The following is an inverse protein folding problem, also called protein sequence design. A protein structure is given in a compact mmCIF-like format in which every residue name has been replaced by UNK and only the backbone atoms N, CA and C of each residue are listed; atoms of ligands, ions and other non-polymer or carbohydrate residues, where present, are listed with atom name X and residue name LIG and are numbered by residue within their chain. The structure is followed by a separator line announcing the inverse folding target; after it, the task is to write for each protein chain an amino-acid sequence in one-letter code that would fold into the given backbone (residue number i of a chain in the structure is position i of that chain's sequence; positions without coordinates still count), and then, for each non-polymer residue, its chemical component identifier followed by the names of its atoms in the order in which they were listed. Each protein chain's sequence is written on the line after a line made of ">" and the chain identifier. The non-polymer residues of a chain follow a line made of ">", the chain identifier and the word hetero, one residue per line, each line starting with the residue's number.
data_IF_656761460295
#
_entry.id   IF_656761460295
#
_cell.length_a   1.000
_cell.length_b   1.000
_cell.length_c   1.000
_cell.angle_alpha   90.00
_cell.angle_beta   90.00
_cell.angle_gamma   90.00
#
_symmetry.space_group_name_H-M   'P 1'
#
loop_
_entity.id
_entity.type
_entity.pdbx_description
1 polymer ?
#
# COMPACT_ATOMS: atom_id res chain seq x y z
N UNK A 1 -14.23 1.16 85.19
CA UNK A 1 -12.69 1.99 86.31
C UNK A 1 -11.49 2.39 85.09
N UNK A 2 -11.08 3.30 85.56
CA UNK A 2 -9.90 3.74 85.31
C UNK A 2 -9.71 4.42 83.60
N UNK A 3 -9.44 5.21 83.23
CA UNK A 3 -9.20 6.82 82.98
C UNK A 3 -8.65 7.12 81.98
N UNK A 4 -8.81 8.05 81.40
CA UNK A 4 -8.84 9.25 81.20
C UNK A 4 -7.08 9.46 80.74
N UNK A 5 -6.67 10.10 79.95
CA UNK A 5 -5.54 10.90 79.83
C UNK A 5 -6.08 11.71 78.39
N UNK A 6 -6.13 12.74 78.26
CA UNK A 6 -6.34 13.99 77.53
C UNK A 6 -4.68 14.22 76.71
N UNK A 7 -4.12 14.06 75.98
CA UNK A 7 -2.93 15.14 75.41
C UNK A 7 -3.42 15.88 74.26
N UNK A 8 -3.56 16.83 74.62
CA UNK A 8 -3.64 18.24 73.95
C UNK A 8 -2.25 18.40 72.78
N UNK A 9 -2.26 18.58 71.54
CA UNK A 9 -0.80 19.13 71.18
C UNK A 9 -1.35 20.16 69.56
N UNK A 10 -1.11 21.36 70.06
CA UNK A 10 -1.20 22.27 69.57
C UNK A 10 -1.31 22.11 67.73
N UNK A 11 -2.09 23.18 66.56
CA UNK A 11 -1.67 23.34 65.53
C UNK A 11 -0.71 23.89 65.13
N UNK A 12 0.16 23.72 64.14
CA UNK A 12 0.84 24.43 63.30
C UNK A 12 0.27 24.76 61.78
N UNK A 13 -0.51 25.62 61.63
CA UNK A 13 -1.15 25.94 60.19
C UNK A 13 0.66 26.69 59.46
N UNK A 14 0.69 25.76 58.19
CA UNK A 14 1.21 26.00 57.38
C UNK A 14 0.92 26.09 56.25
N UNK A 15 0.10 26.94 55.22
CA UNK A 15 -0.42 27.38 54.36
C UNK A 15 0.39 26.45 53.02
N UNK A 16 0.37 25.64 52.50
CA UNK A 16 0.83 25.21 51.06
C UNK A 16 -0.34 25.86 49.90
N UNK A 17 0.07 26.92 49.17
CA UNK A 17 -0.75 27.40 48.24
C UNK A 17 -0.06 26.58 47.39
N UNK A 18 -1.15 25.60 47.19
CA UNK A 18 -1.27 24.74 45.87
C UNK A 18 -1.47 25.67 44.49
N UNK A 19 -0.45 26.16 43.68
CA UNK A 19 -0.63 26.36 42.25
C UNK A 19 -1.51 25.06 41.54
N UNK A 20 -2.51 24.77 41.13
CA UNK A 20 -2.73 24.10 40.46
C UNK A 20 -2.79 24.11 38.68
N UNK A 21 -1.29 23.37 38.20
CA UNK A 21 -1.22 23.96 36.90
C UNK A 21 -2.13 22.93 36.07
N UNK A 22 -2.75 23.77 35.29
CA UNK A 22 -3.70 23.15 34.65
C UNK A 22 -3.06 22.55 33.66
N UNK A 23 -2.92 21.18 32.95
CA UNK A 23 -2.25 20.34 32.28
C UNK A 23 -2.98 21.22 30.77
N UNK A 24 -2.58 21.48 29.80
CA UNK A 24 -2.68 21.47 28.57
C UNK A 24 -3.07 20.03 27.78
N UNK A 25 -3.88 19.53 27.36
CA UNK A 25 -4.14 18.64 26.21
C UNK A 25 -2.65 18.55 25.91
N UNK A 26 -1.54 17.61 26.01
CA UNK A 26 -0.04 16.85 24.81
C UNK A 26 -1.35 16.75 23.88
N UNK A 27 -0.97 17.45 22.42
CA UNK A 27 -1.08 17.07 21.03
C UNK A 27 -0.23 16.13 21.02
N UNK A 28 -0.66 14.64 20.64
CA UNK A 28 -0.19 13.35 19.85
C UNK A 28 0.36 14.09 18.58
N UNK A 29 1.42 15.02 18.31
CA UNK A 29 2.02 15.07 17.22
C UNK A 29 2.61 13.56 16.96
N UNK A 30 2.16 12.40 16.66
CA UNK A 30 2.88 11.50 16.13
C UNK A 30 4.48 11.92 15.29
N UNK A 31 5.32 12.03 15.94
CA UNK A 31 6.58 11.73 15.29
C UNK A 31 6.61 10.62 13.98
N UNK A 32 6.56 10.81 12.78
CA UNK A 32 6.48 10.43 11.58
C UNK A 32 7.66 9.93 11.41
N UNK A 33 8.46 8.99 11.35
CA UNK A 33 9.71 8.54 11.67
C UNK A 33 10.33 8.73 10.10
N UNK A 34 11.02 9.90 9.62
CA UNK A 34 11.42 10.48 9.12
C UNK A 34 12.45 9.07 7.89
N UNK A 35 12.19 8.21 6.99
CA UNK A 35 13.61 7.44 6.05
C UNK A 35 14.79 7.87 6.70
N UNK A 36 15.67 6.82 7.45
CA UNK A 36 16.83 6.93 7.49
C UNK A 36 17.65 7.43 5.83
N UNK A 37 18.36 8.36 6.01
CA UNK A 37 18.97 8.96 4.41
C UNK A 37 20.28 8.11 3.76
N UNK A 38 20.33 7.25 4.73
CA UNK A 38 21.05 5.90 3.90
C UNK A 38 20.76 4.70 2.88
N UNK A 39 18.86 4.89 2.63
CA UNK A 39 17.76 4.16 2.30
C UNK A 39 17.31 4.84 0.70
N UNK A 40 17.98 6.88 0.61
CA UNK A 40 17.63 7.24 -0.40
C UNK A 40 18.28 7.26 -1.11
N UNK A 41 17.29 7.17 -3.50
CA UNK A 41 18.21 7.29 -4.09
C UNK A 41 18.03 8.64 -4.59
N UNK A 42 19.24 9.55 -5.37
CA UNK A 42 18.65 10.11 -5.70
C UNK A 42 19.61 9.94 -7.35
N UNK A 43 18.45 10.48 -8.41
CA UNK A 43 18.62 9.56 -10.00
C UNK A 43 18.65 11.21 -10.49
N UNK A 44 19.02 11.14 -11.68
CA UNK A 44 18.88 11.92 -13.00
C UNK A 44 18.27 11.36 -13.97
N UNK A 45 17.31 11.87 -14.69
CA UNK A 45 16.41 10.90 -15.71
C UNK A 45 17.87 11.16 -16.71
N UNK A 46 18.20 10.37 -17.37
CA UNK A 46 18.68 10.08 -19.10
C UNK A 46 17.92 10.30 -20.17
N UNK A 47 16.90 9.49 -20.11
CA UNK A 47 16.13 9.10 -21.01
C UNK A 47 14.50 8.46 -20.53
N UNK A 48 13.38 8.63 -21.10
CA UNK A 48 12.11 7.87 -20.92
C UNK A 48 11.19 7.44 -21.95
N UNK A 49 10.47 6.38 -21.31
CA UNK A 49 9.26 5.93 -22.50
C UNK A 49 8.02 6.00 -21.60
N UNK A 50 7.02 6.48 -22.31
CA UNK A 50 6.09 5.85 -21.67
C UNK A 50 4.81 4.50 -22.29
N UNK A 51 4.23 3.94 -21.46
CA UNK A 51 3.74 2.57 -21.54
C UNK A 51 2.44 2.00 -20.50
N UNK A 52 1.58 1.88 -20.90
CA UNK A 52 0.47 1.78 -20.59
C UNK A 52 0.54 2.13 -19.07
N UNK A 53 0.70 2.02 -17.62
CA UNK A 53 0.36 2.78 -16.39
C UNK A 53 1.69 3.24 -16.05
N UNK A 54 2.78 2.89 -16.55
CA UNK A 54 4.01 2.98 -16.39
C UNK A 54 5.35 4.02 -17.05
N UNK A 55 5.35 5.08 -16.60
CA UNK A 55 7.00 5.61 -17.30
C UNK A 55 7.84 4.73 -16.80
N UNK A 56 8.92 4.72 -17.67
CA UNK A 56 10.22 3.46 -17.91
C UNK A 56 11.39 4.58 -17.95
N UNK A 57 12.11 5.16 -17.02
CA UNK A 57 13.18 5.77 -16.95
C UNK A 57 14.69 5.33 -16.66
N UNK A 58 15.40 5.62 -17.96
CA UNK A 58 16.83 5.73 -17.41
C UNK A 58 17.61 6.53 -16.72
N UNK A 59 17.82 6.40 -15.91
CA UNK A 59 18.59 7.40 -14.95
C UNK A 59 19.55 7.02 -14.61
N UNK A 60 20.63 7.77 -13.98
CA UNK A 60 22.10 8.04 -13.59
C UNK A 60 21.98 8.13 -11.81
N UNK A 61 22.85 7.31 -11.29
CA UNK A 61 22.76 7.77 -9.62
C UNK A 61 24.48 7.38 -9.76
N UNK A 62 25.38 8.31 -9.24
CA UNK A 62 26.65 8.28 -9.50
C UNK A 62 27.27 8.14 -10.83
N UNK A 63 28.23 7.22 -10.77
CA UNK A 63 28.28 6.35 -11.80
C UNK A 63 27.76 5.40 -12.77
N UNK A 64 26.77 4.76 -12.17
CA UNK A 64 25.73 3.91 -12.20
C UNK A 64 24.80 4.45 -13.26
N UNK A 65 24.27 3.57 -14.67
CA UNK A 65 22.76 3.79 -15.18
C UNK A 65 21.97 2.92 -15.31
N UNK A 66 20.78 2.78 -15.06
CA UNK A 66 19.83 1.73 -14.82
C UNK A 66 18.44 2.40 -15.51
N UNK A 67 17.64 1.43 -15.26
CA UNK A 67 16.43 1.12 -15.50
C UNK A 67 15.29 1.57 -14.55
N UNK A 68 14.26 2.09 -13.72
CA UNK A 68 13.31 2.58 -12.96
C UNK A 68 12.19 2.04 -14.12
N UNK A 69 11.09 1.74 -13.27
CA UNK A 69 9.63 1.81 -13.47
C UNK A 69 9.15 2.58 -12.55
N UNK A 70 8.22 3.75 -12.83
CA UNK A 70 7.56 4.49 -11.86
C UNK A 70 6.10 4.29 -12.46
N UNK A 71 5.12 4.87 -11.27
CA UNK A 71 4.06 5.26 -12.34
C UNK A 71 3.84 6.18 -13.22
N UNK A 72 2.26 6.04 -13.82
CA UNK A 72 2.75 7.21 -15.10
C UNK A 72 2.69 8.68 -14.91
N UNK A 73 4.08 9.43 -15.27
CA UNK A 73 3.94 10.53 -14.80
C UNK A 73 4.69 11.28 -15.73
N UNK A 74 4.67 12.77 -15.83
CA UNK A 74 5.40 13.80 -16.82
C UNK A 74 6.96 14.06 -16.20
N UNK A 75 8.02 13.81 -17.53
CA UNK A 75 9.16 13.72 -16.35
C UNK A 75 9.49 14.75 -18.22
N UNK A 76 11.26 14.91 -17.36
CA UNK A 76 11.81 15.56 -18.52
C UNK A 76 13.63 15.07 -18.29
N UNK A 77 13.93 14.83 -19.56
CA UNK A 77 15.85 14.86 -19.59
C UNK A 77 16.45 15.65 -18.43
N UNK A 78 17.46 15.23 -17.50
CA UNK A 78 18.06 15.64 -17.10
C UNK A 78 17.06 16.50 -15.50
N UNK A 79 16.00 15.90 -15.07
CA UNK A 79 15.25 16.10 -14.20
C UNK A 79 15.64 15.50 -12.87
N UNK A 80 15.90 15.94 -11.95
CA UNK A 80 16.62 15.05 -10.73
C UNK A 80 15.52 14.39 -9.81
N UNK A 81 15.51 13.34 -9.49
CA UNK A 81 14.00 12.82 -8.94
C UNK A 81 15.14 11.38 -7.85
N UNK A 82 13.81 11.23 -6.63
CA UNK A 82 14.35 10.71 -5.38
C UNK A 82 13.51 9.48 -5.28
N UNK A 83 13.97 8.22 -4.50
CA UNK A 83 13.21 7.47 -4.59
C UNK A 83 13.82 6.77 -3.13
N UNK A 84 12.91 5.61 -2.31
CA UNK A 84 13.28 5.08 -1.70
C UNK A 84 13.21 3.93 -1.82
N UNK A 85 11.85 2.93 -1.57
CA UNK A 85 11.93 1.79 -1.81
C UNK A 85 11.92 1.45 -3.41
N UNK A 86 12.58 0.20 -3.85
CA UNK A 86 12.62 -0.25 -5.02
C UNK A 86 12.32 -1.76 -5.30
N UNK A 87 11.62 -2.40 -5.74
CA UNK A 87 11.64 -3.96 -6.48
C UNK A 87 12.89 -4.60 -7.62
N UNK A 88 13.50 -4.67 -7.60
CA UNK A 88 14.45 -5.53 -8.35
C UNK A 88 13.39 -6.56 -9.21
N UNK A 89 13.46 -6.47 -10.30
CA UNK A 89 12.92 -7.09 -11.80
C UNK A 89 13.93 -7.56 -12.39
N UNK A 90 14.28 -8.97 -12.59
CA UNK A 90 15.11 -9.30 -13.58
C UNK A 90 14.37 -10.43 -15.02
N UNK A 91 15.03 -9.52 -16.53
CA UNK A 91 14.64 -10.32 -17.66
C UNK A 91 13.11 -9.89 -17.72
N UNK A 92 12.73 -8.14 -17.26
CA UNK A 92 11.00 -8.49 -17.31
C UNK A 92 11.49 -7.98 -18.83
N UNK A 93 10.08 -8.42 -19.62
CA UNK A 93 9.40 -7.96 -20.99
C UNK A 93 8.36 -7.45 -20.61
N UNK A 94 8.53 -5.72 -21.44
CA UNK A 94 7.05 -5.26 -21.48
C UNK A 94 6.58 -5.44 -22.77
N UNK A 95 5.38 -6.03 -23.14
CA UNK A 95 4.92 -6.19 -24.06
C UNK A 95 4.20 -5.06 -25.05
N UNK A 96 4.13 -3.88 -24.39
CA UNK A 96 3.49 -2.51 -25.04
C UNK A 96 4.62 -2.24 -25.50
N UNK A 97 6.38 -2.06 -24.95
CA UNK A 97 7.06 -1.34 -25.64
C UNK A 97 7.98 -2.60 -26.17
N UNK A 98 7.84 -3.70 -26.45
CA UNK A 98 8.55 -4.50 -27.33
C UNK A 98 9.96 -4.34 -26.92
N UNK A 99 9.90 -4.44 -25.13
CA UNK A 99 11.32 -4.37 -25.16
C UNK A 99 11.72 -5.14 -23.61
N UNK A 100 12.61 -6.02 -23.63
CA UNK A 100 13.35 -7.14 -22.70
C UNK A 100 14.55 -5.78 -21.62
N UNK A 101 13.84 -5.61 -20.21
CA UNK A 101 15.57 -5.62 -19.24
C UNK A 101 15.86 -6.24 -18.33
N UNK A 102 17.07 -6.60 -18.80
CA UNK A 102 17.73 -7.34 -17.88
C UNK A 102 17.64 -7.23 -16.30
N UNK A 103 17.77 -6.06 -15.92
CA UNK A 103 17.43 -5.46 -14.40
C UNK A 103 16.21 -3.98 -14.63
N UNK A 104 15.68 -4.03 -13.71
CA UNK A 104 15.04 -2.97 -13.82
C UNK A 104 14.08 -3.11 -12.23
N UNK A 105 14.22 -1.95 -11.77
CA UNK A 105 13.94 -1.14 -10.53
C UNK A 105 12.03 -0.82 -10.56
N UNK A 106 11.04 -1.11 -9.86
CA UNK A 106 10.12 -0.95 -10.00
C UNK A 106 9.87 0.27 -8.77
N UNK A 107 9.09 1.49 -8.77
CA UNK A 107 9.36 1.94 -7.62
C UNK A 107 8.21 2.79 -7.77
N UNK A 108 7.31 2.37 -6.32
CA UNK A 108 6.32 3.16 -6.15
C UNK A 108 5.84 4.95 -6.02
N UNK A 109 7.17 5.18 -6.00
CA UNK A 109 6.82 6.81 -5.18
C UNK A 109 8.15 7.42 -5.99
N UNK A 110 8.06 8.55 -6.56
CA UNK A 110 9.32 9.12 -7.14
C UNK A 110 8.92 10.69 -6.74
N UNK A 111 9.67 11.79 -6.08
CA UNK A 111 9.81 12.89 -5.78
C UNK A 111 10.60 13.89 -6.40
N UNK A 112 10.48 15.20 -6.65
CA UNK A 112 11.73 16.09 -7.10
C UNK A 112 12.44 16.55 -5.98
N UNK A 113 11.98 16.46 -4.67
CA UNK A 113 12.42 16.92 -3.43
C UNK A 113 12.82 15.63 -2.75
N UNK A 114 13.40 16.03 -1.59
CA UNK A 114 14.14 14.75 -0.73
C UNK A 114 13.16 14.78 0.16
N UNK A 115 12.54 16.16 0.77
CA UNK A 115 11.87 16.72 1.84
C UNK A 115 10.58 16.01 1.38
N UNK A 116 9.93 15.54 0.64
CA UNK A 116 9.06 14.98 0.04
C UNK A 116 8.90 13.45 0.11
N UNK A 117 9.81 12.89 0.58
CA UNK A 117 10.54 11.61 0.44
C UNK A 117 10.36 11.22 2.31
N UNK A 118 10.87 11.92 2.65
CA UNK A 118 10.86 11.77 4.45
C UNK A 118 9.24 12.26 4.67
N UNK A 119 8.56 13.40 4.23
CA UNK A 119 6.86 12.71 4.17
C UNK A 119 6.29 11.53 3.73
N UNK A 120 6.72 10.39 4.14
CA UNK A 120 6.52 9.35 3.37
C UNK A 120 4.97 9.23 3.80
N UNK A 121 4.21 9.48 3.54
CA UNK A 121 2.63 9.31 3.61
C UNK A 121 2.33 7.69 3.63
N UNK A 122 2.27 7.24 5.24
CA UNK A 122 1.92 5.78 5.52
C UNK A 122 1.67 4.77 4.69
N UNK A 123 2.75 4.16 4.23
CA UNK A 123 2.64 3.56 2.93
C UNK A 123 1.58 4.02 1.62
N UNK A 124 1.86 4.44 0.55
CA UNK A 124 1.01 3.80 -0.19
C UNK A 124 -0.04 2.75 0.07
N UNK A 125 -0.51 2.63 0.72
CA UNK A 125 -1.93 2.07 0.87
C UNK A 125 -2.29 2.41 -0.40
N UNK A 126 -2.14 1.29 -1.68
CA UNK A 126 -2.15 1.60 -2.95
C UNK A 126 -3.18 2.41 -2.83
N UNK A 127 -2.71 3.89 -3.62
CA UNK A 127 -4.39 4.57 -3.55
C UNK A 127 -5.01 4.11 -4.31
N UNK A 128 -5.97 3.06 -3.99
CA UNK A 128 -6.91 1.97 -4.20
C UNK A 128 -7.94 3.39 -3.48
N UNK A 129 -8.86 4.42 -4.44
CA UNK A 129 -9.76 5.11 -3.81
C UNK A 129 -10.63 4.10 -3.67
N UNK A 130 -11.29 4.24 -2.55
CA UNK A 130 -12.71 3.83 -2.02
C UNK A 130 -13.80 4.34 -3.20
N UNK A 131 -14.00 3.45 -4.47
CA UNK A 131 -14.74 3.55 -5.04
C UNK A 131 -16.26 3.20 -4.96
N UNK A 132 -17.16 4.42 -5.22
CA UNK A 132 -18.46 4.20 -5.14
C UNK A 132 -19.20 2.53 -6.08
N UNK A 133 -18.68 2.25 -5.65
CA UNK A 133 -19.17 0.87 -6.02
C UNK A 133 -20.36 -0.30 -5.22
N UNK A 134 -21.30 -0.90 -6.40
CA UNK A 134 -22.14 -1.60 -5.49
C UNK A 134 -22.36 -3.00 -6.40
N UNK A 135 -21.71 -3.92 -6.16
CA UNK A 135 -21.65 -5.49 -7.23
C UNK A 135 -21.94 -6.04 -6.27
N UNK A 136 -22.93 -6.68 -6.45
CA UNK A 136 -23.93 -7.95 -5.68
C UNK A 136 -23.11 -9.55 -5.62
N UNK A 137 -22.61 -9.87 -4.46
CA UNK A 137 -21.76 -11.50 -4.52
C UNK A 137 -22.37 -12.31 -5.83
N UNK A 138 -21.31 -13.10 -6.07
CA UNK A 138 -21.76 -14.29 -7.19
C UNK A 138 -22.27 -15.40 -6.58
N UNK A 139 -23.29 -16.47 -6.99
CA UNK A 139 -23.70 -17.09 -6.48
C UNK A 139 -22.45 -18.39 -5.40
N UNK A 140 -22.85 -19.07 -4.12
CA UNK A 140 -21.69 -19.43 -3.68
C UNK A 140 -20.32 -18.89 -3.54
N UNK A 141 -20.41 -17.59 -4.07
CA UNK A 141 -19.07 -16.84 -3.78
C UNK A 141 -18.99 -15.70 -2.25
N UNK A 142 -18.31 -15.10 -2.22
CA UNK A 142 -17.44 -14.12 -0.80
C UNK A 142 -18.12 -12.89 -1.16
N UNK A 143 -18.25 -11.84 -0.12
CA UNK A 143 -17.59 -10.53 -0.34
C UNK A 143 -16.00 -10.28 0.04
N UNK A 144 -15.50 -9.20 -0.11
CA UNK A 144 -14.08 -8.58 0.10
C UNK A 144 -14.27 -8.60 1.52
N UNK A 145 -15.18 -7.99 2.04
CA UNK A 145 -15.43 -7.93 3.84
C UNK A 145 -15.14 -9.23 4.23
N UNK A 146 -15.75 -10.28 3.61
CA UNK A 146 -15.49 -11.65 4.12
C UNK A 146 -14.72 -12.34 4.34
N UNK A 147 -14.17 -11.72 3.43
CA UNK A 147 -12.82 -12.91 2.72
C UNK A 147 -11.74 -11.78 3.48
N UNK A 148 -11.49 -10.81 4.14
CA UNK A 148 -10.61 -10.19 5.08
C UNK A 148 -11.40 -10.75 6.64
N UNK A 149 -12.66 -10.72 6.60
CA UNK A 149 -12.81 -11.13 8.06
C UNK A 149 -12.38 -12.44 8.21
N UNK A 150 -12.56 -13.71 7.51
CA UNK A 150 -12.85 -14.60 7.41
C UNK A 150 -11.31 -15.22 7.20
N UNK A 151 -10.13 -14.64 6.81
CA UNK A 151 -8.60 -14.98 5.50
C UNK A 151 -8.03 -15.88 6.70
N UNK A 152 -7.90 -16.15 7.46
CA UNK A 152 -7.51 -17.34 8.86
C UNK A 152 -7.79 -18.28 8.43
N UNK A 153 -9.27 -18.81 8.64
CA UNK A 153 -10.53 -19.91 8.28
C UNK A 153 -10.16 -20.26 6.60
N UNK A 154 -9.61 -19.19 5.50
CA UNK A 154 -9.66 -19.49 4.05
C UNK A 154 -8.48 -19.58 3.78
N UNK A 155 -7.35 -19.45 4.35
CA UNK A 155 -5.77 -19.69 3.48
C UNK A 155 -6.09 -20.63 3.23
N UNK A 156 -5.44 -21.12 2.11
CA UNK A 156 -5.04 -21.87 1.10
C UNK A 156 -6.08 -22.45 0.80
N UNK A 157 -7.41 -21.99 0.57
CA UNK A 157 -8.36 -22.43 0.02
C UNK A 157 -9.03 -21.32 -1.19
N UNK A 158 -10.05 -22.31 -2.09
CA UNK A 158 -10.48 -21.59 -3.13
C UNK A 158 -11.67 -21.16 -2.97
N UNK A 159 -11.68 -19.66 -3.34
CA UNK A 159 -13.15 -19.42 -2.76
C UNK A 159 -13.22 -18.30 -4.55
N UNK A 160 -14.62 -17.59 -4.72
CA UNK A 160 -15.17 -17.02 -5.49
C UNK A 160 -15.87 -15.99 -4.91
N UNK A 161 -14.86 -14.57 -5.86
CA UNK A 161 -15.41 -13.49 -5.34
C UNK A 161 -15.88 -12.30 -6.31
N UNK A 162 -17.26 -11.89 -6.64
CA UNK A 162 -17.42 -10.93 -7.21
C UNK A 162 -16.88 -9.20 -7.47
N UNK A 163 -16.19 -9.08 -8.20
CA UNK A 163 -16.47 -7.30 -7.91
C UNK A 163 -15.65 -6.56 -9.06
N UNK A 164 -15.82 -5.02 -9.43
CA UNK A 164 -15.63 -4.06 -10.47
C UNK A 164 -13.86 -4.00 -10.41
N UNK A 165 -12.91 -4.00 -11.23
CA UNK A 165 -11.66 -4.07 -11.49
C UNK A 165 -11.35 -2.37 -11.33
N UNK A 166 -10.19 -1.80 -10.09
CA UNK A 166 -10.10 -0.92 -10.02
C UNK A 166 -8.72 -0.15 -10.41
N UNK A 167 -8.18 -1.50 -10.45
CA UNK A 167 -6.75 -1.18 -11.22
C UNK A 167 -5.94 -2.46 -11.70
N UNK A 168 -5.07 -2.74 -12.62
CA UNK A 168 -4.39 -3.59 -13.41
C UNK A 168 -3.59 -3.25 -13.63
N UNK A 169 -2.16 -4.10 -13.45
CA UNK A 169 -0.98 -4.12 -13.81
C UNK A 169 -0.58 -5.07 -14.15
N UNK A 170 -0.62 -5.45 -15.68
CA UNK A 170 -0.06 -6.49 -16.44
C UNK A 170 1.62 -6.93 -16.02
N UNK A 171 2.01 -8.58 -16.35
CA UNK A 171 2.63 -8.97 -16.42
C UNK A 171 3.90 -8.61 -15.66
N UNK A 172 3.28 -8.15 -14.54
CA UNK A 172 4.60 -8.14 -12.99
C UNK A 172 4.75 -9.53 -12.13
N UNK A 173 6.40 -10.04 -12.78
CA UNK A 173 6.62 -11.19 -11.82
C UNK A 173 6.08 -12.73 -12.72
N UNK A 174 5.32 -12.52 -13.98
CA UNK A 174 4.87 -13.28 -15.23
C UNK A 174 3.67 -13.58 -14.77
N UNK A 175 3.05 -12.48 -14.17
CA UNK A 175 1.51 -12.78 -13.93
C UNK A 175 0.47 -11.18 -13.95
N UNK A 176 -0.37 -11.08 -14.01
CA UNK A 176 -1.14 -9.72 -13.96
C UNK A 176 -1.42 -9.77 -12.82
N UNK A 177 -1.34 -8.50 -12.29
CA UNK A 177 -2.32 -7.81 -10.45
C UNK A 177 -3.52 -7.07 -10.66
N UNK A 178 -4.35 -7.71 -10.10
CA UNK A 178 -5.83 -6.80 -10.75
C UNK A 178 -6.36 -6.60 -8.98
N UNK A 179 -7.05 -5.60 -8.98
CA UNK A 179 -7.68 -4.56 -8.11
C UNK A 179 -8.46 -4.54 -8.33
N UNK A 180 -9.83 -5.30 -7.19
CA UNK A 180 -10.77 -5.16 -7.45
C UNK A 180 -12.01 -4.64 -6.20
N UNK A 181 -13.07 -4.18 -6.11
CA UNK A 181 -13.64 -3.55 -5.00
C UNK A 181 -15.17 -4.33 -5.75
N UNK A 182 -15.80 -4.71 -4.29
CA UNK A 182 -17.03 -4.73 -4.59
C UNK A 182 -18.04 -4.04 -3.87
N UNK A 183 -17.79 -2.96 -3.16
CA UNK A 183 -18.43 -1.55 -2.01
C UNK A 183 -18.90 -2.49 -0.95
N UNK A 184 -18.45 -3.87 -0.11
CA UNK A 184 -18.48 -4.21 0.78
C UNK A 184 -16.72 -3.72 1.20
N UNK A 185 -16.66 -3.95 3.05
CA UNK A 185 -15.51 -3.62 3.51
C UNK A 185 -15.42 -1.57 3.58
N UNK A 186 -14.08 -1.36 4.70
CA UNK A 186 -14.29 -0.26 5.25
C UNK A 186 -12.60 0.29 5.62
N UNK A 187 -12.50 1.32 5.85
CA UNK A 187 -10.79 1.63 5.85
C UNK A 187 -9.90 0.78 5.56
N UNK A 188 -9.45 -0.28 5.14
CA UNK A 188 -8.45 -1.47 4.72
C UNK A 188 -8.86 -2.44 4.56
N UNK A 189 -10.03 -2.88 4.13
CA UNK A 189 -10.45 -4.10 3.33
C UNK A 189 -11.47 -3.87 2.93
N UNK A 190 -11.70 -3.18 1.68
CA UNK A 190 -12.64 -2.51 0.68
C UNK A 190 -11.95 -2.84 -0.69
N UNK A 191 -10.42 -2.72 -0.56
CA UNK A 191 -10.01 -3.58 -1.84
C UNK A 191 -9.41 -4.82 -2.06
N UNK A 192 -9.26 -5.92 -3.08
CA UNK A 192 -8.67 -6.85 -3.01
C UNK A 192 -7.99 -7.35 -4.00
N UNK A 193 -6.80 -7.79 -3.66
CA UNK A 193 -5.47 -7.75 -5.00
C UNK A 193 -5.46 -9.36 -5.16
N UNK A 194 -5.54 -9.63 -6.54
CA UNK A 194 -5.76 -11.19 -6.95
C UNK A 194 -4.65 -11.06 -8.00
N UNK A 195 -3.83 -12.31 -7.68
CA UNK A 195 -2.91 -12.25 -9.39
C UNK A 195 -3.60 -13.43 -10.03
N UNK A 196 -3.44 -13.30 -11.39
CA UNK A 196 -4.21 -13.78 -12.54
C UNK A 196 -3.00 -14.29 -13.82
N UNK A 197 -3.21 -14.87 -14.57
CA UNK A 197 -2.91 -14.88 -16.50
C UNK A 197 -4.00 -14.57 -17.25
N UNK A 198 -5.04 -14.07 -16.89
CA UNK A 198 -6.06 -13.52 -17.38
C UNK A 198 -5.95 -12.24 -17.70
N UNK A 199 -6.48 -11.17 -18.97
CA UNK A 199 -6.18 -10.15 -19.36
C UNK A 199 -7.89 -9.54 -18.76
N UNK A 200 -8.07 -8.03 -18.02
CA UNK A 200 -9.20 -7.41 -17.50
C UNK A 200 -9.06 -6.09 -18.20
N UNK A 201 -9.73 -5.15 -18.23
CA UNK A 201 -9.78 -3.56 -18.48
C UNK A 201 -10.44 -3.14 -17.06
N UNK A 202 -9.31 -2.40 -17.30
CA UNK A 202 -10.05 -1.10 -15.68
C UNK A 202 -11.97 -0.74 -16.06
N UNK A 203 -12.46 -1.18 -15.14
CA UNK A 203 -14.33 -0.71 -14.91
C UNK A 203 -15.06 -1.97 -14.97
N UNK A 204 -13.91 -3.19 -15.69
CA UNK A 204 -14.72 -4.58 -16.14
C UNK A 204 -15.36 -4.97 -14.69
N UNK A 205 -17.01 -5.86 -14.72
CA UNK A 205 -17.44 -6.32 -13.61
C UNK A 205 -16.47 -8.17 -13.81
N UNK A 206 -15.95 -8.61 -12.59
CA UNK A 206 -14.96 -9.59 -12.85
C UNK A 206 -15.80 -10.95 -11.82
N UNK A 207 -16.27 -12.11 -12.00
CA UNK A 207 -15.95 -13.11 -11.18
C UNK A 207 -14.48 -13.86 -11.24
N UNK A 208 -13.77 -13.78 -9.98
CA UNK A 208 -11.99 -14.71 -9.82
C UNK A 208 -12.70 -15.52 -9.08
N UNK A 209 -12.11 -16.68 -9.39
CA UNK A 209 -11.77 -17.68 -8.63
C UNK A 209 -10.71 -18.49 -8.10
N UNK A 210 -10.04 -18.37 -7.26
CA UNK A 210 -8.88 -18.76 -6.71
C UNK A 210 -8.31 -19.08 -5.64
N UNK A 211 -7.04 -19.58 -5.03
CA UNK A 211 -6.28 -19.80 -4.41
C UNK A 211 -6.10 -18.55 -2.96
N UNK A 212 -6.91 -18.21 -1.88
CA UNK A 212 -6.66 -17.27 -1.07
C UNK A 212 -5.28 -17.38 -0.38
N UNK A 213 -4.33 -16.73 -0.09
CA UNK A 213 -2.95 -16.74 0.29
C UNK A 213 -3.07 -15.27 1.70
N UNK A 214 -2.70 -15.24 2.36
CA UNK A 214 -2.55 -14.32 3.94
C UNK A 214 -1.09 -14.04 4.23
N UNK A 215 -0.85 -13.19 4.42
CA UNK A 215 0.63 -12.72 4.69
C UNK A 215 1.44 -12.65 4.05
N UNK A 216 1.09 -12.59 2.76
CA UNK A 216 2.31 -12.56 1.82
C UNK A 216 2.89 -11.21 1.58
N UNK A 217 4.84 -11.46 1.69
CA UNK A 217 5.28 -10.64 1.36
C UNK A 217 6.23 -10.83 0.31
N UNK A 218 6.11 -9.68 -0.76
CA UNK A 218 7.09 -9.79 -2.30
C UNK A 218 8.29 -9.10 -1.71
N UNK A 219 8.40 -8.50 -0.67
CA UNK A 219 10.00 -7.61 -0.35
C UNK A 219 9.39 -5.90 -0.81
N UNK A 220 10.41 -5.15 -0.43
CA UNK A 220 10.26 -3.58 -0.69
C UNK A 220 8.98 -3.10 -0.06
N UNK A 221 8.10 -3.75 0.45
CA UNK A 221 6.87 -3.14 1.42
C UNK A 221 5.75 -3.17 0.54
N UNK A 222 5.78 -4.17 -0.38
CA UNK A 222 4.85 -4.84 -0.68
C UNK A 222 4.29 -6.22 0.21
N UNK A 223 3.81 -5.68 0.72
CA UNK A 223 3.01 -6.89 1.56
C UNK A 223 1.01 -7.00 1.55
N UNK A 224 0.75 -8.16 1.55
CA UNK A 224 -0.87 -8.43 1.61
C UNK A 224 -1.75 -9.18 2.60
N UNK A 225 -2.38 -8.81 3.30
CA UNK A 225 -2.63 -9.29 4.63
C UNK A 225 -3.69 -10.73 4.01
N UNK A 226 -4.01 -10.26 3.12
CA UNK A 226 -4.96 -11.42 2.17
C UNK A 226 -5.15 -10.69 0.55
N UNK A 227 -5.07 -11.90 0.11
CA UNK A 227 -5.08 -11.74 -1.78
C UNK A 227 -5.51 -13.05 -2.52
N UNK A 228 -5.64 -13.31 -3.32
CA UNK A 228 -5.92 -14.16 -4.15
C UNK A 228 -4.96 -14.59 -5.19
N UNK A 229 -4.44 -15.68 -4.99
CA UNK A 229 -3.39 -16.14 -5.93
C UNK A 229 -3.94 -17.10 -7.63
N UNK A 230 -3.00 -17.34 -7.96
CA UNK A 230 -3.51 -17.68 -9.09
C UNK A 230 -5.01 -18.10 -10.22
N UNK A 231 -5.65 -17.22 -9.65
CA UNK A 231 -7.02 -17.19 -10.32
C UNK A 231 -7.38 -16.94 -11.71
N UNK A 232 -8.34 -18.00 -11.67
CA UNK A 232 -9.09 -17.70 -12.96
C UNK A 232 -10.19 -16.50 -13.18
N UNK A 233 -9.89 -15.97 -13.90
CA UNK A 233 -10.67 -13.90 -13.62
C UNK A 233 -11.40 -13.66 -15.02
N UNK A 234 -12.76 -14.06 -14.79
CA UNK A 234 -13.68 -13.84 -15.92
C UNK A 234 -14.77 -12.68 -15.90
N UNK A 235 -14.43 -11.55 -16.71
CA UNK A 235 -15.26 -10.75 -17.09
C UNK A 235 -16.88 -10.83 -17.55
N UNK A 236 -17.37 -10.44 -16.74
CA UNK A 236 -18.97 -10.43 -17.48
C UNK A 236 -19.45 -9.15 -18.00
N UNK A 237 -20.31 -9.80 -19.18
CA UNK A 237 -20.41 -8.67 -20.66
C UNK A 237 -21.48 -7.84 -19.91
N UNK A 238 -20.94 -6.09 -20.41
CA UNK A 238 -22.00 -5.53 -20.02
C UNK A 238 -23.51 -6.05 -20.76
N UNK A 239 -24.25 -5.88 -19.57
CA UNK A 239 -25.69 -6.09 -20.21
C UNK A 239 -26.16 -4.56 -21.37
#
# INVERSE_FOLDING_TARGET
>A
MHRLSIIILVLLAIGFSACEKKEEPKENTSEQAAMPAENMHKVVVLDYMNASNYTYLKVKENDSEYWIAVPQMEVQKGETLYFGKSMEMKNFHSETLKKTFESILFVDHVSQTPNEMTSVPNHPKLNNVKEDVSVKPVSGGKTIAQIYSDKGSLAGKTVKVRGKVTKFNPNIMGRNWIHIQDGTGSANNYDLMITSKDIVKLGDVVVAEGTVAVNKDFGAGYSYPVMIEDATVKAEKSM
#
